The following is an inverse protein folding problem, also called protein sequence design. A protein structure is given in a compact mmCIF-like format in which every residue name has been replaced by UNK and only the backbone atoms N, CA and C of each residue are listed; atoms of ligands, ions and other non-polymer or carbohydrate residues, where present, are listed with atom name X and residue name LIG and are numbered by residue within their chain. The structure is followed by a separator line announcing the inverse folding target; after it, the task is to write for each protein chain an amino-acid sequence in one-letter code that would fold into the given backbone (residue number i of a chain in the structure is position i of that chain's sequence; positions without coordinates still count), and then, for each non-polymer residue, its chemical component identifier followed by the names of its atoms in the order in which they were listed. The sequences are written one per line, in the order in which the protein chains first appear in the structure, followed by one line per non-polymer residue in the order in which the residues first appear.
data_IF_973706397343
#
_entry.id   IF_973706397343
#
_cell.length_a   1.000
_cell.length_b   1.000
_cell.length_c   1.000
_cell.angle_alpha   90.00
_cell.angle_beta   90.00
_cell.angle_gamma   90.00
#
_symmetry.space_group_name_H-M   'P 1'
#
loop_
_entity.id
_entity.type
_entity.pdbx_description
1 polymer ?
#
# COMPACT_ATOMS: atom_id res chain seq x y z
N UNK A 1 -1.05 -20.66 11.00
CA UNK A 1 -2.26 -20.79 11.34
C UNK A 1 -2.93 -20.60 10.07
N UNK A 2 -3.62 -21.82 9.63
CA UNK A 2 -4.54 -21.96 8.05
C UNK A 2 -5.52 -20.93 8.16
N UNK A 3 -5.61 -20.06 7.32
CA UNK A 3 -6.77 -18.99 7.39
C UNK A 3 -7.83 -19.63 5.74
N UNK A 4 -8.82 -20.01 6.96
CA UNK A 4 -10.17 -20.99 5.72
C UNK A 4 -10.03 -19.93 4.55
N UNK A 5 -10.25 -18.51 4.76
CA UNK A 5 -10.94 -17.50 3.60
C UNK A 5 -9.97 -16.16 3.42
N UNK A 6 -9.89 -15.97 2.74
CA UNK A 6 -8.91 -14.41 2.28
C UNK A 6 -9.90 -13.70 1.17
N UNK A 7 -8.86 -12.52 0.23
CA UNK A 7 -9.08 -11.91 -0.63
C UNK A 7 -9.51 -12.12 -1.70
N UNK A 8 -9.03 -13.27 -2.28
CA UNK A 8 -9.38 -14.17 -3.23
C UNK A 8 -10.69 -15.07 -2.87
N UNK A 9 -11.39 -15.24 -2.08
CA UNK A 9 -12.28 -16.03 -1.68
C UNK A 9 -13.12 -14.66 -1.76
N UNK A 10 -13.22 -13.84 -1.50
CA UNK A 10 -13.72 -12.24 -1.63
C UNK A 10 -14.20 -12.08 -2.77
N UNK A 11 -13.33 -11.92 -3.72
CA UNK A 11 -12.85 -11.32 -4.92
C UNK A 11 -14.05 -12.51 -5.89
N UNK A 12 -13.69 -13.45 -5.66
CA UNK A 12 -13.94 -14.67 -6.50
C UNK A 12 -15.14 -15.37 -6.46
N UNK A 13 -15.18 -15.71 -4.66
CA UNK A 13 -16.27 -16.94 -4.30
C UNK A 13 -17.22 -16.01 -3.57
N UNK A 14 -17.23 -14.86 -3.73
CA UNK A 14 -18.03 -13.90 -2.73
C UNK A 14 -18.65 -14.28 -1.96
N UNK A 15 -17.49 -14.31 -0.74
CA UNK A 15 -17.33 -14.69 0.30
C UNK A 15 -17.88 -13.58 1.30
N UNK A 16 -18.66 -12.96 1.99
CA UNK A 16 -18.48 -11.96 3.00
C UNK A 16 -17.52 -11.49 3.60
N UNK A 17 -16.99 -9.90 3.05
CA UNK A 17 -15.64 -9.57 3.80
C UNK A 17 -15.58 -10.15 5.44
N UNK A 18 -16.37 -9.62 6.46
CA UNK A 18 -16.15 -9.75 7.50
C UNK A 18 -15.59 -10.81 7.74
N UNK A 19 -16.56 -12.50 7.09
CA UNK A 19 -15.90 -13.53 7.58
C UNK A 19 -14.59 -14.09 7.08
N UNK A 20 -13.79 -13.61 5.92
CA UNK A 20 -12.47 -13.16 5.62
C UNK A 20 -12.04 -12.37 6.79
N UNK A 21 -11.95 -11.47 6.85
CA UNK A 21 -11.23 -11.10 8.39
C UNK A 21 -10.53 -11.69 9.41
N UNK A 22 -9.52 -11.80 9.37
CA UNK A 22 -8.70 -11.95 10.83
C UNK A 22 -8.21 -11.06 11.85
N UNK A 23 -9.15 -10.98 12.83
CA UNK A 23 -8.67 -10.28 14.04
C UNK A 23 -7.47 -10.47 14.69
N UNK A 24 -5.99 -9.86 14.54
CA UNK A 24 -5.08 -9.99 15.72
C UNK A 24 -4.84 -8.67 16.58
N UNK A 25 -3.30 -8.85 17.47
CA UNK A 25 -3.41 -8.40 18.42
C UNK A 25 -2.95 -6.77 17.50
N UNK A 26 -2.56 -6.78 16.61
CA UNK A 26 -1.97 -5.40 15.77
C UNK A 26 -2.72 -5.08 14.85
N UNK A 27 -4.43 -5.57 14.95
CA UNK A 27 -5.30 -4.73 13.86
C UNK A 27 -5.43 -6.07 12.96
N UNK A 28 -6.72 -5.94 12.36
CA UNK A 28 -7.32 -6.70 11.49
C UNK A 28 -6.90 -6.78 10.12
N UNK A 29 -6.67 -8.18 9.44
CA UNK A 29 -6.06 -8.65 8.44
C UNK A 29 -7.16 -8.95 7.13
N UNK A 30 -7.33 -8.28 6.43
CA UNK A 30 -7.67 -9.86 5.34
C UNK A 30 -6.81 -9.89 4.21
N UNK A 31 -6.21 -11.24 4.75
CA UNK A 31 -5.22 -11.96 4.20
C UNK A 31 -5.02 -12.48 3.06
N UNK A 32 -4.09 -12.45 1.93
CA UNK A 32 -3.98 -13.33 0.46
C UNK A 32 -3.39 -14.15 0.92
N UNK A 33 -3.66 -15.22 -0.19
CA UNK A 33 -3.06 -16.67 -0.73
C UNK A 33 -1.99 -16.89 -1.56
N UNK A 34 -2.08 -17.47 -2.10
CA UNK A 34 -1.30 -17.75 -3.68
C UNK A 34 -2.13 -17.81 -4.38
N UNK A 35 -3.27 -18.33 -4.03
CA UNK A 35 -4.95 -18.66 -5.38
C UNK A 35 -4.62 -17.28 -5.69
N UNK A 36 -4.76 -15.90 -5.03
CA UNK A 36 -4.69 -14.66 -5.19
C UNK A 36 -3.98 -14.03 -6.62
N UNK A 37 -2.93 -15.01 -7.07
CA UNK A 37 -1.98 -14.74 -8.38
C UNK A 37 -2.91 -15.45 -9.75
N UNK A 38 -4.32 -16.37 -9.52
CA UNK A 38 -4.96 -16.44 -10.53
C UNK A 38 -6.47 -16.02 -10.54
N UNK A 39 -6.23 -14.37 -9.55
CA UNK A 39 -7.35 -14.27 -9.33
C UNK A 39 -8.15 -12.99 -10.67
N UNK A 40 -6.43 -12.79 -10.98
CA UNK A 40 -6.23 -11.92 -12.47
C UNK A 40 -7.43 -12.85 -13.55
N UNK A 41 -6.84 -13.52 -13.77
CA UNK A 41 -7.48 -14.86 -15.04
C UNK A 41 -9.07 -14.90 -14.92
N UNK A 42 -9.08 -15.24 -13.46
CA UNK A 42 -11.16 -15.94 -13.27
C UNK A 42 -12.20 -14.43 -13.09
N UNK A 43 -11.44 -13.17 -13.29
CA UNK A 43 -11.79 -12.34 -12.88
C UNK A 43 -12.38 -11.42 -14.44
N UNK A 44 -11.48 -12.21 -15.67
CA UNK A 44 -11.33 -11.44 -16.77
C UNK A 44 -13.20 -11.11 -17.47
N UNK A 45 -14.10 -12.64 -16.90
CA UNK A 45 -15.30 -12.29 -17.55
C UNK A 45 -16.04 -12.02 -16.67
N UNK A 46 -16.05 -11.40 -15.28
CA UNK A 46 -17.07 -11.04 -14.32
C UNK A 46 -17.29 -9.62 -14.65
N UNK A 47 -18.33 -8.95 -14.39
CA UNK A 47 -19.03 -7.95 -14.40
C UNK A 47 -18.16 -7.14 -13.59
N UNK A 48 -18.25 -5.68 -14.01
CA UNK A 48 -17.75 -4.85 -12.92
C UNK A 48 -16.75 -4.96 -12.21
N UNK A 49 -15.61 -6.32 -12.89
CA UNK A 49 -14.36 -6.45 -12.43
C UNK A 49 -13.10 -5.85 -11.74
N UNK A 50 -13.35 -4.23 -12.25
CA UNK A 50 -12.32 -3.64 -11.48
C UNK A 50 -12.70 -2.57 -10.49
N UNK A 51 -13.65 -3.35 -9.80
CA UNK A 51 -14.74 -2.54 -8.82
C UNK A 51 -14.93 -3.81 -7.55
N UNK A 52 -14.70 -4.99 -7.89
CA UNK A 52 -14.96 -5.86 -6.71
C UNK A 52 -14.41 -5.75 -5.20
N UNK A 53 -13.10 -4.78 -5.39
CA UNK A 53 -13.07 -4.93 -4.08
C UNK A 53 -13.35 -3.26 -3.48
N UNK A 54 -14.16 -2.39 -4.15
CA UNK A 54 -14.61 -1.68 -3.56
C UNK A 54 -15.85 -1.77 -3.05
N UNK A 55 -16.17 -2.89 -4.03
CA UNK A 55 -17.79 -3.45 -3.43
C UNK A 55 -17.78 -4.40 -1.86
N UNK A 56 -16.40 -4.80 -1.90
CA UNK A 56 -16.08 -5.86 -0.87
C UNK A 56 -15.91 -4.93 0.35
N UNK A 57 -15.14 -3.91 0.41
CA UNK A 57 -14.78 -3.20 1.48
C UNK A 57 -15.83 -2.29 1.73
N UNK A 58 -16.56 -1.65 1.18
CA UNK A 58 -18.23 -1.04 1.53
C UNK A 58 -19.02 -1.56 2.42
N UNK A 59 -18.85 -2.60 2.61
CA UNK A 59 -19.59 -3.64 3.22
C UNK A 59 -18.71 -3.54 5.40
N UNK A 60 -17.61 -2.98 5.05
CA UNK A 60 -16.61 -3.55 6.07
C UNK A 60 -16.18 -1.94 6.71
N UNK A 61 -16.05 -0.65 5.77
CA UNK A 61 -15.38 0.12 5.72
C UNK A 61 -15.79 1.28 7.44
N UNK A 62 -16.74 1.40 7.41
CA UNK A 62 -17.40 1.82 8.51
C UNK A 62 -16.85 1.54 9.92
N UNK A 63 -16.32 0.36 10.07
CA UNK A 63 -16.07 -0.65 10.86
C UNK A 63 -14.44 0.27 11.34
N UNK A 64 -13.94 1.00 10.84
CA UNK A 64 -12.42 1.11 10.62
C UNK A 64 -12.10 2.41 10.08
N UNK A 65 -11.29 3.34 10.79
CA UNK A 65 -10.28 4.93 10.26
C UNK A 65 -9.99 4.49 9.16
N UNK A 66 -9.26 3.65 9.40
CA UNK A 66 -7.80 3.49 7.87
C UNK A 66 -8.27 1.79 7.47
N UNK A 67 -7.96 2.21 6.33
CA UNK A 67 -7.77 0.71 5.39
C UNK A 67 -6.29 0.64 4.85
N UNK A 68 -5.72 -0.29 4.99
CA UNK A 68 -4.22 -0.27 3.85
C UNK A 68 -4.45 -1.49 3.44
N UNK A 69 -4.49 -1.11 2.08
CA UNK A 69 -4.39 -2.11 0.79
C UNK A 69 -3.01 -1.79 0.31
N UNK A 70 -2.26 -3.13 0.61
CA UNK A 70 -1.12 -3.68 -0.15
C UNK A 70 -0.95 -3.89 -1.72
N UNK A 71 -0.29 -3.62 -2.28
CA UNK A 71 -0.40 -3.87 -3.46
C UNK A 71 1.06 -4.45 -4.01
N UNK A 72 1.19 -5.57 -5.24
CA UNK A 72 2.09 -6.23 -6.25
C UNK A 72 2.55 -4.59 -6.63
N UNK A 73 3.87 -4.91 -7.54
CA UNK A 73 4.76 -3.60 -8.35
C UNK A 73 4.08 -3.39 -9.87
N UNK A 74 2.74 -4.70 -9.66
CA UNK A 74 2.39 -4.56 -11.39
C UNK A 74 1.11 -3.89 -11.13
N UNK A 75 1.10 -3.05 -12.76
CA UNK A 75 -0.20 -2.65 -12.78
C UNK A 75 -1.61 -3.23 -13.60
N UNK A 76 -1.51 -4.78 -13.05
CA UNK A 76 -2.69 -5.55 -13.20
C UNK A 76 -3.93 -5.42 -12.98
N UNK A 77 -4.65 -6.25 -12.86
CA UNK A 77 -6.34 -6.00 -12.77
C UNK A 77 -6.44 -5.86 -11.24
N UNK A 78 -5.57 -6.87 -10.43
CA UNK A 78 -5.49 -6.91 -8.90
C UNK A 78 -5.17 -5.19 -8.29
N UNK A 79 -4.34 -4.50 -9.02
CA UNK A 79 -3.78 -2.73 -8.57
C UNK A 79 -4.94 -2.32 -9.20
N UNK A 80 -4.92 -2.52 -10.40
CA UNK A 80 -6.41 -1.34 -10.40
C UNK A 80 -7.84 -1.44 -9.77
N UNK A 81 -7.96 -3.01 -9.19
CA UNK A 81 -8.96 -2.98 -7.87
C UNK A 81 -8.49 -1.68 -6.92
N UNK A 82 -7.39 -2.40 -6.62
CA UNK A 82 -6.72 -1.45 -5.52
C UNK A 82 -7.10 0.36 -5.95
N UNK A 83 -7.03 0.20 -6.85
CA UNK A 83 -6.50 1.93 -7.26
C UNK A 83 -8.03 2.35 -7.47
N UNK A 84 -9.59 1.32 -7.75
CA UNK A 84 -10.98 1.99 -7.77
C UNK A 84 -11.30 2.17 -6.31
N UNK A 85 -10.66 1.46 -5.49
CA UNK A 85 -11.21 1.21 -4.07
C UNK A 85 -10.39 2.11 -3.44
N UNK A 86 -9.24 2.81 -3.42
CA UNK A 86 -8.67 3.79 -2.47
C UNK A 86 -8.92 5.16 -2.42
N UNK A 87 -9.36 6.11 -1.59
CA UNK A 87 -9.61 7.27 -1.81
C UNK A 87 -8.00 7.92 -1.69
N UNK A 88 -7.20 7.26 -1.25
CA UNK A 88 -5.70 7.90 -1.66
C UNK A 88 -4.17 6.90 -2.17
N UNK A 89 -3.26 7.39 -2.64
CA UNK A 89 -2.44 6.37 -2.94
C UNK A 89 -1.34 7.33 -2.22
N UNK A 90 -0.57 6.33 -1.24
CA UNK A 90 0.58 6.57 -0.64
C UNK A 90 2.03 5.65 -1.48
N UNK A 91 2.76 6.47 -2.23
CA UNK A 91 3.86 5.98 -2.84
C UNK A 91 5.51 5.64 -1.95
N UNK A 92 5.52 4.33 -1.86
CA UNK A 92 6.82 4.00 -1.30
C UNK A 92 7.79 3.57 -2.29
N UNK A 93 9.06 5.04 -2.63
CA UNK A 93 9.68 5.03 -3.88
C UNK A 93 11.08 4.53 -2.83
N UNK A 94 12.12 3.70 -3.55
CA UNK A 94 13.94 3.68 -2.66
C UNK A 94 14.34 4.67 -3.83
N UNK A 95 15.36 5.07 -3.30
CA UNK A 95 16.52 6.21 -4.03
C UNK A 95 17.24 5.38 -4.74
N UNK A 96 17.08 4.70 -5.95
CA UNK A 96 17.25 4.02 -7.34
C UNK A 96 17.23 4.62 -8.62
N UNK A 97 17.78 4.64 -9.56
CA UNK A 97 17.82 5.58 -10.75
C UNK A 97 16.02 5.02 -11.41
N UNK A 98 15.68 4.54 -11.32
CA UNK A 98 14.60 3.13 -12.19
C UNK A 98 13.82 3.49 -11.18
N UNK A 99 13.46 4.16 -10.04
CA UNK A 99 12.64 4.61 -9.55
C UNK A 99 11.84 5.21 -9.85
N UNK A 100 12.24 6.38 -10.53
CA UNK A 100 11.63 7.23 -11.13
C UNK A 100 11.01 7.29 -12.36
N UNK A 101 11.54 6.01 -12.99
CA UNK A 101 11.22 5.65 -14.33
C UNK A 101 9.43 5.24 -14.14
N UNK A 102 9.34 3.81 -13.34
CA UNK A 102 8.05 3.32 -12.04
C UNK A 102 7.49 4.52 -12.07
N UNK A 103 7.87 5.43 -11.16
CA UNK A 103 6.95 6.48 -10.68
C UNK A 103 6.16 7.02 -11.81
N UNK A 104 6.84 7.46 -13.24
CA UNK A 104 6.39 7.85 -14.34
C UNK A 104 4.86 7.19 -14.75
N UNK A 105 5.40 5.93 -14.72
CA UNK A 105 4.20 4.66 -15.05
C UNK A 105 3.03 4.72 -14.78
N UNK A 106 3.62 4.65 -12.77
CA UNK A 106 2.30 4.62 -12.24
C UNK A 106 1.57 6.32 -11.95
N UNK A 107 2.14 7.14 -12.38
CA UNK A 107 1.00 8.31 -12.37
C UNK A 107 0.22 8.31 -13.80
N UNK A 108 1.05 7.68 -15.10
CA UNK A 108 0.42 7.67 -15.67
C UNK A 108 -0.63 6.64 -15.61
N UNK A 109 -0.94 5.45 -15.16
CA UNK A 109 -2.22 4.49 -14.76
C UNK A 109 -2.92 5.51 -13.57
N UNK A 110 -2.35 6.48 -12.43
CA UNK A 110 -3.56 7.28 -11.64
C UNK A 110 -4.45 7.97 -12.56
N UNK A 111 -3.67 8.70 -13.51
CA UNK A 111 -4.26 9.93 -14.57
C UNK A 111 -5.32 8.61 -15.64
N UNK A 112 -5.07 7.98 -16.07
CA UNK A 112 -6.67 6.95 -16.49
C UNK A 112 -7.45 6.98 -15.42
N UNK A 113 -6.79 5.93 -14.20
CA UNK A 113 -7.98 5.60 -13.34
C UNK A 113 -9.19 6.77 -13.12
N UNK A 114 -8.13 8.00 -12.52
CA UNK A 114 -8.65 8.97 -12.32
C UNK A 114 -10.26 9.92 -13.03
N UNK A 115 -9.75 9.53 -14.18
CA UNK A 115 -10.23 10.29 -15.57
C UNK A 115 -11.46 9.30 -15.97
N UNK A 116 -11.77 7.80 -15.70
CA UNK A 116 -12.07 7.35 -15.96
C UNK A 116 -13.14 6.49 -14.81
N UNK A 117 -12.70 6.00 -13.70
CA UNK A 117 -12.87 5.04 -12.79
C UNK A 117 -13.02 5.47 -11.29
N UNK A 118 -12.04 6.15 -11.24
CA UNK A 118 -11.63 6.53 -9.66
C UNK A 118 -11.37 8.74 -9.30
N UNK A 119 -12.62 8.95 -10.19
CA UNK A 119 -12.35 10.53 -10.06
C UNK A 119 -12.11 10.96 -8.70
N UNK A 120 -12.06 10.33 -7.22
CA UNK A 120 -11.90 10.95 -6.14
C UNK A 120 -10.52 10.18 -6.07
N UNK A 121 -9.40 9.56 -6.15
CA UNK A 121 -8.36 8.83 -6.35
C UNK A 121 -7.71 10.22 -5.91
N UNK A 122 -6.21 10.21 -4.70
CA UNK A 122 -5.65 11.66 -4.94
C UNK A 122 -4.02 11.02 -4.47
N UNK A 123 -3.38 11.32 -4.58
CA UNK A 123 -2.17 11.33 -3.93
C UNK A 123 -2.08 11.69 -2.95
N UNK A 124 -1.60 10.95 -1.88
CA UNK A 124 -1.63 10.81 -0.09
C UNK A 124 -0.27 11.59 -0.31
N UNK A 125 0.95 10.83 -1.02
CA UNK A 125 2.17 11.20 -0.96
C UNK A 125 2.72 10.48 -1.11
N UNK A 126 4.64 10.95 -1.00
CA UNK A 126 5.52 9.90 -1.86
C UNK A 126 6.71 9.80 -0.30
N UNK A 127 6.70 8.18 -0.03
CA UNK A 127 7.63 7.81 1.06
C UNK A 127 9.18 7.48 0.57
N UNK A 128 9.90 8.00 0.74
CA UNK A 128 11.59 7.76 0.43
C UNK A 128 11.61 6.34 1.60
N UNK A 129 12.26 5.23 0.65
CA UNK A 129 12.12 3.80 1.94
C UNK A 129 13.04 3.24 1.09
N UNK A 130 13.95 2.31 2.14
CA UNK A 130 15.56 2.03 2.27
C UNK A 130 16.88 2.53 1.99
N UNK A 131 16.04 4.10 2.42
CA UNK A 131 17.15 5.68 1.82
C UNK A 131 18.52 5.34 2.65
N UNK A 132 19.20 5.38 2.12
CA UNK A 132 21.11 5.81 2.22
C UNK A 132 21.71 7.60 1.98
N UNK A 133 21.51 8.12 2.66
CA UNK A 133 21.58 9.31 2.64
C UNK A 133 23.33 9.83 2.44
N UNK A 134 23.73 8.68 2.56
CA UNK A 134 25.33 9.09 1.97
C UNK A 134 25.71 8.78 0.41
N UNK A 135 25.30 8.24 -0.13
CA UNK A 135 25.01 8.16 -1.75
C UNK A 135 24.82 9.11 -2.24
N UNK A 136 25.44 9.47 -3.18
CA UNK A 136 24.86 11.01 -4.01
C UNK A 136 23.52 10.64 -5.32
N UNK A 137 23.06 9.57 -5.43
CA UNK A 137 22.21 9.03 -6.37
C UNK A 137 21.16 9.09 -5.73
N UNK A 138 21.09 8.59 -4.37
CA UNK A 138 19.80 8.81 -3.64
C UNK A 138 18.93 10.43 -3.22
N UNK A 139 20.14 11.41 -2.85
CA UNK A 139 19.80 13.05 -2.66
C UNK A 139 19.74 13.45 -3.91
N UNK A 140 19.96 12.74 -5.09
CA UNK A 140 19.57 13.36 -6.06
C UNK A 140 17.77 12.56 -6.45
N UNK A 141 18.04 11.41 -6.52
CA UNK A 141 16.60 10.81 -6.27
C UNK A 141 15.46 11.76 -5.60
N UNK A 142 15.80 12.10 -4.47
CA UNK A 142 14.93 12.59 -3.63
C UNK A 142 14.72 14.28 -4.07
N UNK A 143 15.78 14.64 -4.54
CA UNK A 143 15.51 16.05 -4.74
C UNK A 143 14.42 16.45 -6.17
N UNK A 144 14.47 15.22 -7.03
CA UNK A 144 13.66 15.04 -8.35
C UNK A 144 12.25 14.79 -7.87
N UNK A 145 12.39 13.68 -6.83
CA UNK A 145 10.30 13.30 -6.63
C UNK A 145 9.75 14.91 -5.74
N UNK A 146 10.70 15.54 -4.94
CA UNK A 146 10.57 16.81 -4.17
C UNK A 146 9.99 17.59 -5.47
N UNK A 147 10.84 18.10 -6.35
CA UNK A 147 10.32 18.83 -7.24
C UNK A 147 8.97 18.40 -8.30
N UNK A 148 8.58 17.57 -8.58
CA UNK A 148 7.62 16.39 -8.98
C UNK A 148 6.97 16.60 -8.27
N UNK A 149 6.73 16.48 -7.05
CA UNK A 149 5.57 16.35 -5.94
C UNK A 149 5.60 17.05 -4.85
N UNK A 150 5.68 18.92 -5.16
CA UNK A 150 5.80 19.57 -4.15
C UNK A 150 4.67 19.45 -3.39
N UNK A 151 5.50 19.75 -1.97
CA UNK A 151 4.36 19.12 -0.46
C UNK A 151 3.88 18.00 -0.47
N UNK A 152 3.59 17.15 -1.71
CA UNK A 152 3.89 15.52 -1.47
C UNK A 152 4.51 14.60 -0.97
N UNK A 153 6.05 14.83 -0.81
CA UNK A 153 6.85 14.13 -0.22
C UNK A 153 6.50 14.28 1.26
N UNK A 154 6.85 12.90 1.83
CA UNK A 154 6.86 12.44 3.16
C UNK A 154 8.64 13.44 3.77
N UNK A 155 8.02 13.91 5.09
CA UNK A 155 9.61 14.32 5.95
C UNK A 155 10.43 13.04 6.30
N UNK A 156 8.71 12.17 6.93
CA UNK A 156 10.06 11.68 7.33
C UNK A 156 10.48 10.05 6.52
N UNK A 157 11.71 9.92 6.36
CA UNK A 157 12.38 8.48 5.43
C UNK A 157 12.43 7.45 6.33
N UNK A 158 12.13 5.99 5.65
CA UNK A 158 12.55 5.09 5.75
C UNK A 158 14.33 4.43 5.54
N UNK A 159 15.01 4.33 6.59
CA UNK A 159 16.00 3.94 6.57
C UNK A 159 16.21 2.43 5.76
N UNK A 160 17.67 2.35 5.26
CA UNK A 160 18.06 0.79 5.24
C UNK A 160 17.98 0.14 6.26
N UNK A 161 17.29 -1.06 7.18
CA UNK A 161 17.48 -1.01 8.50
C UNK A 161 17.39 -2.55 8.24
N UNK A 162 18.33 -3.72 8.41
CA UNK A 162 18.41 -5.26 8.69
C UNK A 162 16.97 -5.81 9.56
N UNK A 163 16.66 -4.92 11.09
CA UNK A 163 15.51 -5.71 11.62
C UNK A 163 14.37 -5.77 11.06
N UNK A 164 14.29 -4.77 9.80
CA UNK A 164 13.00 -4.42 9.23
C UNK A 164 12.28 -5.45 8.19
N UNK A 165 13.23 -5.91 7.97
CA UNK A 165 13.93 -7.70 6.98
C UNK A 165 13.43 -8.94 7.71
N UNK A 166 13.99 -8.62 8.88
CA UNK A 166 13.84 -9.61 9.68
C UNK A 166 12.15 -9.65 10.77
N UNK A 167 11.94 -8.79 11.11
CA UNK A 167 10.55 -8.86 11.66
C UNK A 167 9.56 -9.81 11.25
N UNK A 168 9.65 -9.78 9.82
CA UNK A 168 8.61 -10.63 8.93
C UNK A 168 8.48 -12.07 8.89
N UNK A 169 9.92 -12.50 9.51
CA UNK A 169 9.70 -14.02 9.35
C UNK A 169 9.57 -14.18 10.82
N UNK A 170 9.22 -13.35 11.57
CA UNK A 170 9.07 -13.71 13.14
C UNK A 170 7.33 -13.70 13.31
N UNK A 171 6.31 -13.08 11.93
CA UNK A 171 4.99 -12.57 12.28
C UNK A 171 4.92 -11.37 13.00
N UNK A 172 5.78 -10.32 13.07
CA UNK A 172 5.45 -9.13 14.39
C UNK A 172 6.13 -8.11 13.72
N UNK A 173 5.32 -6.97 13.87
CA UNK A 173 5.60 -5.51 13.29
C UNK A 173 6.59 -4.75 13.99
N UNK A 174 7.33 -4.04 13.00
CA UNK A 174 8.74 -3.55 13.89
C UNK A 174 8.75 -3.56 15.10
N UNK A 175 7.54 -2.29 15.18
CA UNK A 175 7.17 -1.97 17.11
C UNK A 175 7.01 -3.34 18.15
N UNK A 176 7.03 -4.24 17.70
CA UNK A 176 6.78 -5.26 18.44
C UNK A 176 8.31 -6.63 18.87
N UNK A 177 9.03 -6.32 17.49
CA UNK A 177 9.91 -7.10 17.08
C UNK A 177 10.99 -6.32 17.54
N UNK A 178 11.75 -5.33 17.23
CA UNK A 178 12.70 -4.00 18.03
C UNK A 178 12.75 -2.95 17.89
N UNK A 179 11.66 -2.14 19.31
CA UNK A 179 11.05 -0.81 19.10
C UNK A 179 11.86 -0.34 19.16
N UNK A 180 13.57 -0.36 19.56
CA UNK A 180 14.67 0.69 19.78
C UNK A 180 15.69 0.60 18.33
N UNK A 181 15.19 -0.06 17.42
CA UNK A 181 15.48 -0.15 16.72
C UNK A 181 15.33 1.25 15.27
N UNK A 182 16.35 2.13 15.33
CA UNK A 182 16.04 3.55 13.89
C UNK A 182 14.71 3.25 13.06
N UNK A 183 14.52 1.39 11.92
CA UNK A 183 13.50 1.03 11.79
C UNK A 183 11.91 1.65 12.34
N UNK A 184 12.06 0.68 13.47
CA UNK A 184 10.76 1.47 14.28
C UNK A 184 10.75 2.45 14.65
N UNK A 185 11.77 3.45 15.10
CA UNK A 185 11.53 5.21 15.08
C UNK A 185 11.05 5.77 14.00
N UNK A 186 11.91 5.49 12.88
CA UNK A 186 11.22 5.65 11.86
C UNK A 186 9.49 5.79 10.83
N UNK A 187 9.09 4.48 11.03
CA UNK A 187 7.82 3.85 11.49
C UNK A 187 7.41 4.60 12.49
N UNK A 188 7.08 4.89 13.59
CA UNK A 188 6.36 5.76 14.32
C UNK A 188 6.50 7.33 13.93
N UNK A 189 7.26 7.66 13.62
CA UNK A 189 7.21 9.09 12.92
C UNK A 189 6.59 9.21 11.79
N UNK A 190 7.04 8.45 11.16
CA UNK A 190 6.03 8.13 9.55
C UNK A 190 4.17 8.41 10.44
N UNK A 191 4.61 7.50 10.89
CA UNK A 191 2.60 7.26 11.46
C UNK A 191 1.72 8.35 12.42
N UNK A 192 2.87 9.12 12.43
CA UNK A 192 2.49 10.29 13.46
C UNK A 192 2.30 11.19 12.24
N UNK A 193 3.56 11.71 11.00
CA UNK A 193 3.00 12.72 10.11
C UNK A 193 2.06 12.40 9.59
N UNK A 194 2.04 10.83 9.12
CA UNK A 194 0.47 10.63 8.21
C UNK A 194 -0.97 10.93 9.33
N UNK A 195 -0.87 10.84 10.29
CA UNK A 195 -2.19 11.12 11.08
C UNK A 195 -1.98 12.63 11.21
N UNK A 196 -1.46 13.24 11.00
CA UNK A 196 -0.83 14.84 11.23
C UNK A 196 -1.52 15.01 9.77
N UNK A 197 -1.49 14.89 8.88
CA UNK A 197 -2.12 14.92 7.52
C UNK A 197 -3.18 14.75 7.41
N UNK A 198 -3.81 13.91 7.71
CA UNK A 198 -5.32 13.61 7.64
C UNK A 198 -6.03 14.01 8.63
N UNK A 199 -5.57 14.38 9.68
CA UNK A 199 -6.66 14.34 10.73
C UNK A 199 -6.49 16.30 11.03
N UNK A 200 -6.01 17.18 9.70
CA UNK A 200 -6.19 18.26 9.77
C UNK A 200 -7.10 19.64 9.20
#
# INVERSE_FOLDING_TARGET
KTVSNGIYDVLINSVETEKAIVRTSYGDVLPSSKALAGASVEMIDLPERQFRLRMALEQVRDNYDYVFIDCPPSLELLTLNALCAADSLLVPLQGEYYALEGLSDLMNTVRLVRRSLNPKLEIEGVLLTMFDGRTNLAIQVAQEVKRFFPGKVYATVIPRNVRLSEAPSHGKPITSYDRSCRGAEAYVQLAQEFLKRNNG
#
